data_IF_805920570543
#
_entry.id   IF_805920570543
#
_cell.length_a   1.000
_cell.length_b   1.000
_cell.length_c   1.000
_cell.angle_alpha   90.00
_cell.angle_beta   90.00
_cell.angle_gamma   90.00
#
_symmetry.space_group_name_H-M   'P 1'
#
loop_
_entity.id
_entity.type
_entity.pdbx_description
1 polymer ?
#
# COMPACT_ATOMS: atom_id res chain seq x y z
N UNK A 1 -0.75 -1.46 17.37
CA UNK A 1 -0.41 -0.28 16.36
C UNK A 1 1.18 -0.06 16.07
N UNK A 2 2.25 -1.23 16.91
CA UNK A 2 3.54 -0.82 16.82
C UNK A 2 4.54 -1.32 15.59
N UNK A 3 3.39 -2.60 14.86
CA UNK A 3 3.44 -3.41 14.03
C UNK A 3 3.42 -2.88 12.51
N UNK A 4 2.54 -1.35 12.47
CA UNK A 4 2.17 -0.93 11.01
C UNK A 4 3.07 0.89 11.58
N UNK A 5 4.05 0.69 10.53
CA UNK A 5 5.14 1.92 10.99
C UNK A 5 4.91 2.36 9.67
N UNK A 6 5.21 3.48 9.53
CA UNK A 6 5.19 4.49 8.51
C UNK A 6 4.39 4.68 6.94
N UNK A 7 3.73 3.93 6.76
CA UNK A 7 2.26 4.11 6.03
C UNK A 7 1.24 3.26 6.16
N UNK A 8 -0.20 3.61 6.15
CA UNK A 8 -1.13 3.49 6.36
C UNK A 8 -2.00 3.07 8.17
N UNK A 9 -1.00 3.54 8.50
CA UNK A 9 -1.18 3.71 10.16
C UNK A 9 -2.23 4.67 10.24
N UNK A 10 -2.27 5.71 9.80
CA UNK A 10 -3.49 6.59 9.94
C UNK A 10 -4.99 5.91 9.33
N UNK A 11 -4.67 5.78 7.95
CA UNK A 11 -5.93 5.18 7.52
C UNK A 11 -6.48 3.64 8.57
N UNK A 12 -5.53 3.01 9.06
CA UNK A 12 -5.66 1.56 9.83
C UNK A 12 -6.70 1.98 10.77
N UNK A 13 -6.09 3.21 11.75
CA UNK A 13 -6.35 3.60 12.51
C UNK A 13 -7.89 4.58 12.62
N UNK A 14 -7.92 5.39 11.82
CA UNK A 14 -9.58 5.67 11.50
C UNK A 14 -10.17 5.08 11.14
N UNK A 15 -10.01 3.55 10.76
CA UNK A 15 -10.99 2.42 9.90
C UNK A 15 -11.55 1.96 11.72
N UNK A 16 -10.07 1.34 12.29
CA UNK A 16 -10.46 0.95 13.68
C UNK A 16 -11.90 2.03 14.77
N UNK A 17 -11.46 3.03 14.57
CA UNK A 17 -12.37 3.85 15.25
C UNK A 17 -13.54 4.10 14.81
N UNK A 18 -13.60 4.07 13.60
CA UNK A 18 -15.17 3.91 12.61
C UNK A 18 -15.90 2.81 13.37
N UNK A 19 -14.83 1.17 13.06
CA UNK A 19 -15.77 0.21 13.70
C UNK A 19 -15.97 0.39 14.73
N UNK A 20 -15.55 1.30 15.73
CA UNK A 20 -15.42 1.04 17.14
C UNK A 20 -16.81 2.17 17.12
N UNK A 21 -17.57 2.64 16.56
CA UNK A 21 -18.44 3.28 16.66
C UNK A 21 -18.36 4.91 16.87
N UNK A 22 -17.02 4.88 16.46
CA UNK A 22 -16.52 6.61 17.06
C UNK A 22 -16.98 7.12 15.07
N UNK A 23 -17.52 8.34 15.32
CA UNK A 23 -18.08 9.37 14.43
C UNK A 23 -16.91 10.45 13.72
N UNK A 24 -16.75 9.99 12.60
CA UNK A 24 -15.24 10.82 11.66
C UNK A 24 -15.88 12.38 10.84
N UNK A 25 -15.09 13.10 11.72
CA UNK A 25 -15.80 14.50 10.75
C UNK A 25 -14.68 14.86 9.82
N UNK A 26 -14.71 15.57 8.69
CA UNK A 26 -14.38 15.82 7.94
C UNK A 26 -13.86 17.46 7.51
N UNK A 27 -13.31 18.04 8.73
CA UNK A 27 -13.34 19.45 8.43
C UNK A 27 -12.60 20.53 7.49
N UNK A 28 -13.69 20.68 6.42
CA UNK A 28 -13.10 21.16 5.12
C UNK A 28 -12.55 22.60 5.31
N UNK A 29 -12.42 23.11 5.89
CA UNK A 29 -12.15 24.61 6.32
C UNK A 29 -10.34 24.86 6.59
N UNK A 30 -9.87 23.59 7.05
CA UNK A 30 -8.72 23.99 7.31
C UNK A 30 -7.49 22.96 6.20
N UNK A 31 -6.44 23.72 6.31
CA UNK A 31 -5.70 23.10 5.09
C UNK A 31 -4.27 22.94 5.72
N UNK A 32 -4.21 21.40 6.10
CA UNK A 32 -3.09 20.68 6.32
C UNK A 32 -1.91 21.07 5.25
N UNK A 33 -0.70 21.76 5.83
CA UNK A 33 0.13 21.62 4.66
C UNK A 33 1.31 21.14 4.62
N UNK A 34 1.92 19.96 4.07
CA UNK A 34 2.25 18.50 4.07
C UNK A 34 3.94 19.44 3.77
N UNK A 35 4.88 19.57 5.01
CA UNK A 35 6.33 19.58 5.24
C UNK A 35 7.12 18.52 4.22
N UNK A 36 6.70 17.52 4.52
CA UNK A 36 7.76 16.25 3.43
C UNK A 36 7.01 16.48 1.79
N UNK A 37 7.80 16.23 0.69
CA UNK A 37 7.59 16.04 -0.17
C UNK A 37 7.34 14.66 -0.40
N UNK A 38 5.36 14.74 -0.62
CA UNK A 38 5.18 13.38 -0.99
C UNK A 38 5.22 12.49 -2.19
N UNK A 39 5.39 11.58 -2.38
CA UNK A 39 5.28 10.67 -3.83
C UNK A 39 4.77 11.56 -5.06
N UNK A 40 3.59 11.51 -4.11
CA UNK A 40 2.76 12.11 -5.46
C UNK A 40 3.67 13.51 -6.55
N UNK A 41 4.37 14.35 -5.83
CA UNK A 41 4.89 15.33 -6.10
C UNK A 41 6.28 14.98 -7.34
N UNK A 42 6.45 13.78 -7.24
CA UNK A 42 7.59 13.37 -8.08
C UNK A 42 6.85 12.89 -9.44
N UNK A 43 7.17 13.91 -10.53
CA UNK A 43 6.80 13.63 -11.69
C UNK A 43 7.48 12.36 -11.87
N UNK A 44 6.93 11.50 -12.73
CA UNK A 44 7.73 10.38 -13.27
C UNK A 44 7.84 10.69 -14.37
N UNK A 45 9.60 10.08 -14.95
CA UNK A 45 10.70 10.65 -15.68
C UNK A 45 10.23 10.04 -16.82
N UNK A 46 9.07 9.31 -17.29
CA UNK A 46 8.89 8.85 -18.11
C UNK A 46 7.44 8.68 -18.52
N UNK A 47 6.27 8.68 -18.94
CA UNK A 47 4.75 8.09 -19.21
C UNK A 47 4.76 6.25 -18.93
N UNK A 48 5.90 5.29 -18.84
CA UNK A 48 5.81 4.50 -18.72
C UNK A 48 6.21 4.05 -17.51
N UNK A 49 7.01 5.31 -16.70
CA UNK A 49 7.22 4.79 -15.33
C UNK A 49 6.39 4.75 -14.30
N UNK A 50 6.83 3.91 -13.25
CA UNK A 50 5.63 3.82 -12.22
C UNK A 50 6.49 4.97 -11.23
N UNK A 51 5.63 5.59 -10.21
CA UNK A 51 6.18 5.91 -8.96
C UNK A 51 6.76 5.14 -7.87
N UNK A 52 6.42 3.66 -8.49
CA UNK A 52 7.17 2.61 -7.51
C UNK A 52 8.37 2.37 -7.83
N UNK A 53 8.79 2.51 -9.38
CA UNK A 53 10.19 2.08 -9.48
C UNK A 53 11.54 3.67 -9.45
N UNK A 54 10.77 4.73 -8.87
CA UNK A 54 11.36 5.58 -8.78
C UNK A 54 11.43 6.00 -7.23
N UNK A 55 10.54 5.93 -5.94
CA UNK A 55 10.59 5.91 -5.22
C UNK A 55 11.45 4.78 -3.91
N UNK A 56 12.36 5.54 -2.88
CA UNK A 56 13.14 4.80 -2.13
C UNK A 56 12.55 3.12 -1.75
N UNK A 57 13.13 2.11 -1.79
CA UNK A 57 13.34 0.88 -1.55
C UNK A 57 12.18 0.38 -0.59
N UNK A 58 12.87 1.62 1.32
CA UNK A 58 11.83 1.10 2.02
C UNK A 58 10.38 1.60 2.16
N UNK A 59 10.31 3.15 1.13
CA UNK A 59 8.57 3.34 1.26
C UNK A 59 7.75 2.21 0.30
N UNK A 60 8.35 2.22 -0.70
CA UNK A 60 7.81 0.85 -1.68
C UNK A 60 7.53 -0.23 -0.83
N UNK A 61 8.05 -0.93 0.04
CA UNK A 61 8.18 -1.74 0.78
C UNK A 61 7.30 -1.88 1.80
N UNK A 62 7.73 -0.75 2.82
CA UNK A 62 6.72 -0.66 3.61
C UNK A 62 4.56 -0.49 3.30
N UNK A 63 4.76 0.29 2.47
CA UNK A 63 3.22 0.62 1.57
C UNK A 63 2.47 -0.34 1.18
N UNK A 64 3.71 -1.06 0.48
CA UNK A 64 2.75 -2.67 -0.52
C UNK A 64 2.61 -3.37 0.74
N UNK A 65 2.92 -3.58 1.88
CA UNK A 65 3.20 -4.24 2.68
C UNK A 65 1.70 -4.05 3.97
N UNK A 66 2.07 -2.86 4.12
CA UNK A 66 0.84 -2.31 4.85
C UNK A 66 -0.35 -2.24 3.87
N UNK A 67 -0.52 -1.53 3.16
CA UNK A 67 -2.19 -1.52 1.76
C UNK A 67 -2.31 -3.10 1.72
N UNK A 68 -1.13 -3.95 1.46
CA UNK A 68 -2.34 -5.21 1.71
C UNK A 68 -2.74 -5.72 3.01
N UNK A 69 -2.07 -5.68 4.05
CA UNK A 69 -2.79 -6.05 5.45
C UNK A 69 -3.69 -5.18 5.52
N UNK A 70 -3.96 -3.82 5.04
CA UNK A 70 -5.24 -3.06 5.23
C UNK A 70 -6.15 -3.03 4.49
N UNK A 71 -6.10 -3.92 3.33
CA UNK A 71 -6.95 -4.10 2.15
C UNK A 71 -7.73 -5.73 2.25
N UNK A 72 -6.81 -6.89 3.35
CA UNK A 72 -7.02 -7.86 3.37
C UNK A 72 -7.88 -8.07 5.06
N UNK A 73 -7.71 -6.86 5.91
CA UNK A 73 -8.74 -6.90 7.10
C UNK A 73 -9.90 -5.64 7.39
N UNK A 74 -9.64 -5.03 6.22
CA UNK A 74 -11.04 -3.58 6.15
C UNK A 74 -11.97 -4.42 5.13
N UNK A 75 -11.18 -4.21 3.83
CA UNK A 75 -12.15 -4.21 2.56
C UNK A 75 -11.85 -5.05 1.77
N UNK A 76 -11.09 -6.59 1.32
CA UNK A 76 -11.49 -7.54 1.25
C UNK A 76 -12.89 -8.78 1.62
N UNK A 77 -13.52 -8.42 0.86
CA UNK A 77 -14.56 -9.33 0.78
C UNK A 77 -14.47 -10.57 -0.02
N UNK A 78 -13.89 -10.55 -1.14
CA UNK A 78 -13.91 -11.37 -2.40
C UNK A 78 -12.39 -11.85 -2.24
N UNK A 79 -11.57 -13.22 -1.79
CA UNK A 79 -10.18 -13.20 -1.79
C UNK A 79 -10.08 -13.78 -3.13
N UNK A 80 -10.59 -14.26 -3.97
CA UNK A 80 -10.61 -14.74 -5.35
C UNK A 80 -10.33 -13.27 -6.41
N UNK A 81 -11.40 -12.43 -6.07
CA UNK A 81 -11.73 -11.48 -6.50
C UNK A 81 -10.01 -9.97 -6.72
N UNK A 82 -9.61 -10.49 -5.02
CA UNK A 82 -8.72 -9.73 -4.56
C UNK A 82 -7.50 -10.32 -5.23
N UNK A 83 -7.00 -11.90 -5.16
CA UNK A 83 -6.01 -12.40 -6.12
C UNK A 83 -5.70 -11.71 -7.45
N UNK A 84 -7.03 -11.92 -8.29
CA UNK A 84 -6.76 -11.37 -9.76
C UNK A 84 -6.36 -10.18 -9.91
N UNK A 85 -6.73 -9.31 -8.85
CA UNK A 85 -6.41 -7.73 -9.02
C UNK A 85 -4.82 -7.43 -8.60
N UNK A 86 -4.77 -8.48 -7.40
CA UNK A 86 -3.47 -8.31 -7.47
C UNK A 86 -2.26 -8.44 -8.83
N UNK A 87 -2.81 -10.04 -9.08
CA UNK A 87 -2.32 -10.82 -10.64
C UNK A 87 -2.58 -9.25 -11.74
N UNK A 88 -3.23 -8.91 -11.71
CA UNK A 88 -3.34 -7.89 -13.07
C UNK A 88 -2.78 -6.50 -12.73
N UNK A 89 -1.89 -6.08 -11.09
CA UNK A 89 -1.33 -5.41 -10.81
C UNK A 89 -0.19 -5.73 -11.07
N UNK A 90 0.62 -6.65 -10.83
CA UNK A 90 1.46 -7.44 -11.18
C UNK A 90 1.89 -7.12 -12.50
N UNK A 91 0.98 -7.62 -12.86
CA UNK A 91 1.25 -7.74 -14.84
C UNK A 91 1.26 -6.27 -15.09
N UNK A 92 0.46 -5.60 -15.14
CA UNK A 92 0.63 -4.05 -15.72
C UNK A 92 2.11 -3.50 -15.27
N UNK A 93 2.63 -3.37 -13.44
CA UNK A 93 3.86 -2.93 -13.64
C UNK A 93 5.11 -3.93 -14.27
N UNK A 94 4.89 -5.37 -14.57
CA UNK A 94 6.16 -6.16 -14.98
C UNK A 94 5.79 -5.36 -17.05
N UNK A 95 4.84 -5.12 -17.23
CA UNK A 95 5.03 -4.36 -18.91
C UNK A 95 5.98 -3.34 -18.08
N UNK A 96 5.44 -2.28 -17.78
CA UNK A 96 5.85 -0.89 -16.81
C UNK A 96 7.45 -1.21 -16.58
N UNK A 97 7.80 -2.41 -15.79
CA UNK A 97 9.26 -2.28 -15.35
C UNK A 97 10.19 -2.69 -17.19
N UNK A 98 9.31 -3.60 -17.72
CA UNK A 98 10.33 -3.75 -19.60
C UNK A 98 9.95 -2.62 -20.41
N UNK A 99 9.16 -1.48 -20.20
CA UNK A 99 9.45 -0.46 -21.09
C UNK A 99 10.05 0.64 -20.35
N UNK A 100 9.91 0.43 -19.31
CA UNK A 100 10.97 1.97 -18.63
C UNK A 100 12.19 1.32 -18.50
N UNK A 101 12.60 0.25 -18.38
CA UNK A 101 14.20 -0.81 -17.98
C UNK A 101 14.82 -0.79 -16.58
N UNK A 102 13.45 -0.81 -15.90
CA UNK A 102 13.83 -1.03 -14.48
C UNK A 102 13.28 -2.40 -13.87
N UNK A 103 13.38 -3.09 -14.88
CA UNK A 103 12.94 -4.47 -14.45
C UNK A 103 13.22 -5.48 -12.72
N UNK A 104 14.88 -4.58 -12.62
CA UNK A 104 15.86 -4.78 -11.03
C UNK A 104 14.67 -4.88 -10.20
N UNK A 105 13.81 -3.92 -10.36
CA UNK A 105 13.22 -2.74 -8.97
C UNK A 105 12.14 -3.61 -9.00
N UNK A 106 11.23 -4.36 -9.99
CA UNK A 106 9.89 -5.33 -10.22
C UNK A 106 10.15 -6.02 -9.24
N UNK A 107 11.38 -6.91 -9.27
CA UNK A 107 11.14 -8.52 -8.68
C UNK A 107 11.00 -8.32 -7.10
N UNK A 108 11.43 -7.05 -6.38
CA UNK A 108 11.35 -7.00 -4.87
C UNK A 108 9.71 -7.27 -4.62
N UNK A 109 8.54 -6.43 -5.62
CA UNK A 109 7.48 -6.04 -5.25
C UNK A 109 6.64 -7.69 -5.22
N UNK A 110 7.37 -8.79 -5.39
CA UNK A 110 6.46 -10.08 -5.25
C UNK A 110 6.55 -9.97 -3.71
N UNK A 111 8.08 -9.84 -2.97
CA UNK A 111 8.76 -9.94 -1.53
C UNK A 111 7.60 -9.16 -0.80
N UNK A 112 7.41 -8.13 -0.65
CA UNK A 112 7.07 -7.20 -0.14
C UNK A 112 5.50 -7.23 -0.22
N UNK A 113 4.40 -7.87 -1.50
CA UNK A 113 3.68 -8.22 -1.58
C UNK A 113 3.45 -9.33 -0.37
N UNK A 114 4.27 -10.29 -1.08
CA UNK A 114 3.98 -11.98 0.01
C UNK A 114 4.56 -11.38 1.82
N UNK A 115 5.06 -10.64 1.87
CA UNK A 115 5.21 -10.36 3.14
C UNK A 115 4.16 -9.60 3.83
N UNK A 116 3.14 -8.81 3.31
CA UNK A 116 1.76 -8.09 3.85
C UNK A 116 0.58 -9.37 3.66
N UNK A 117 0.91 -10.35 3.10
CA UNK A 117 -0.49 -11.59 3.56
C UNK A 117 0.55 -12.22 4.36
N UNK A 118 1.60 -12.48 4.77
CA UNK A 118 2.60 -13.04 5.73
C UNK A 118 1.78 -12.42 7.24
N UNK A 119 1.79 -11.28 6.71
CA UNK A 119 1.68 -10.24 8.09
C UNK A 119 0.29 -10.02 8.82
N UNK A 120 -0.76 -10.69 7.47
CA UNK A 120 -2.18 -10.39 7.57
C UNK A 120 -2.54 -11.88 8.39
N UNK A 121 -2.23 -13.04 8.19
CA UNK A 121 -2.37 -14.30 8.37
C UNK A 121 -1.81 -14.42 10.01
N UNK A 122 -0.13 -13.72 10.14
CA UNK A 122 0.23 -13.94 11.64
C UNK A 122 -0.97 -12.68 12.55
N UNK A 123 -1.50 -11.56 12.26
CA UNK A 123 -2.09 -10.80 13.15
C UNK A 123 -3.52 -12.00 13.86
N UNK A 124 -3.99 -12.42 12.62
CA UNK A 124 -5.17 -13.16 12.57
C UNK A 124 -5.37 -14.61 13.36
N UNK A 125 -3.99 -15.20 13.23
CA UNK A 125 -3.96 -16.51 14.29
C UNK A 125 -3.51 -15.75 15.99
N UNK A 126 -3.23 -14.67 15.84
CA UNK A 126 -2.83 -13.88 17.17
C UNK A 126 -3.92 -13.74 18.03
N UNK A 127 -5.43 -13.23 17.15
CA UNK A 127 -6.32 -12.50 17.66
C UNK A 127 -7.37 -13.88 18.13
N UNK A 128 -7.37 -15.07 17.25
CA UNK A 128 -8.09 -16.58 17.06
C UNK A 128 -7.84 -17.02 18.52
#
# INVERSE_FOLDING_TARGET
FREMFLYFDDTNYTMDLKRSGVHLWLLPYYNIIDIDNSWTNEKPRNIFSSPLFEASEYKIRYTLRNRIFFELNHTVTNKLIYGFNIFSFMMIHFVKALLSGNIKRYFPLYVYIYNGIVFYKKKRNNNS
#
